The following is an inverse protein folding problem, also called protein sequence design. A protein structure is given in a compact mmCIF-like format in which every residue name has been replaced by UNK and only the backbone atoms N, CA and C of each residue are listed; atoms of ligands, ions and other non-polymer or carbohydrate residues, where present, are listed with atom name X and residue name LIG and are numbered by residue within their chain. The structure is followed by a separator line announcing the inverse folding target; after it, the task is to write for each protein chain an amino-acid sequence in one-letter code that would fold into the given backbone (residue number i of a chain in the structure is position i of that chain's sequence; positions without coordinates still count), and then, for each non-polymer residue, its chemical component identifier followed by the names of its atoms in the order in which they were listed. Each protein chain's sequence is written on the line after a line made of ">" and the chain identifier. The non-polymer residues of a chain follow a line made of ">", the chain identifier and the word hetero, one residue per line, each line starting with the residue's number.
data_IF_448981632280
#
_entry.id   IF_448981632280
#
_cell.length_a   1.000
_cell.length_b   1.000
_cell.length_c   1.000
_cell.angle_alpha   90.00
_cell.angle_beta   90.00
_cell.angle_gamma   90.00
#
_symmetry.space_group_name_H-M   'P 1'
#
loop_
_entity.id
_entity.type
_entity.pdbx_description
1 polymer ?
#
# COMPACT_ATOMS: atom_id res chain seq x y z
N UNK A 1 3.09 7.48 -0.67
CA UNK A 1 2.19 5.70 -0.84
C UNK A 1 1.84 5.55 -1.59
N UNK A 2 -0.09 5.62 -2.08
CA UNK A 2 -0.47 5.32 -3.20
C UNK A 2 0.48 5.39 -4.47
N UNK A 3 0.62 6.88 -4.81
CA UNK A 3 0.86 7.30 -5.87
C UNK A 3 2.25 6.66 -6.53
N UNK A 4 3.06 6.47 -5.18
CA UNK A 4 4.66 6.49 -5.30
C UNK A 4 4.22 4.82 -5.95
N UNK A 5 3.25 4.07 -5.77
CA UNK A 5 3.66 2.52 -5.92
C UNK A 5 3.19 2.84 -7.84
N UNK A 6 2.19 3.40 -7.85
CA UNK A 6 1.51 3.26 -9.42
C UNK A 6 2.91 3.96 -9.86
N UNK A 7 3.57 4.95 -9.76
CA UNK A 7 4.93 5.23 -10.25
C UNK A 7 6.02 4.21 -10.63
N UNK A 8 5.69 2.67 -9.31
CA UNK A 8 7.18 2.10 -9.58
C UNK A 8 6.59 1.50 -10.11
N UNK A 9 5.22 1.38 -10.43
CA UNK A 9 4.75 0.31 -12.08
C UNK A 9 5.15 0.83 -12.94
N UNK A 10 4.57 1.86 -13.54
CA UNK A 10 5.04 2.62 -14.57
C UNK A 10 6.36 2.53 -15.50
N UNK A 11 7.32 2.98 -13.85
CA UNK A 11 9.29 2.96 -14.49
C UNK A 11 9.09 1.58 -14.39
N UNK A 12 8.46 0.31 -13.86
CA UNK A 12 9.18 -1.00 -14.28
C UNK A 12 8.98 -1.55 -15.41
N UNK A 13 7.24 -1.15 -15.86
CA UNK A 13 7.13 -1.22 -17.68
C UNK A 13 8.08 -0.85 -19.28
N UNK A 14 8.61 0.75 -18.10
CA UNK A 14 9.11 1.53 -18.54
C UNK A 14 10.57 0.87 -19.43
N UNK A 15 11.34 0.00 -18.18
CA UNK A 15 12.69 -0.34 -17.84
C UNK A 15 12.52 -1.63 -18.83
N UNK A 16 11.87 -2.39 -18.60
CA UNK A 16 11.64 -3.59 -18.09
C UNK A 16 10.90 -4.20 -19.82
N UNK A 17 10.00 -3.56 -20.06
CA UNK A 17 9.24 -4.11 -21.18
C UNK A 17 9.23 -3.23 -22.21
N UNK A 18 9.86 -1.66 -22.18
CA UNK A 18 10.02 -0.92 -23.18
C UNK A 18 8.29 -0.05 -23.49
N UNK A 19 7.39 -0.24 -22.39
CA UNK A 19 5.97 -0.24 -22.52
C UNK A 19 5.73 0.80 -21.70
N UNK A 20 5.30 2.23 -22.41
CA UNK A 20 4.42 3.54 -21.65
C UNK A 20 3.44 3.21 -21.63
N UNK A 21 2.91 3.25 -20.04
CA UNK A 21 1.28 2.84 -19.41
C UNK A 21 1.08 4.39 -18.82
N UNK A 22 -0.31 4.50 -18.54
CA UNK A 22 -0.77 5.92 -17.51
C UNK A 22 -0.98 5.34 -16.21
N UNK A 23 -1.06 6.54 -15.76
CA UNK A 23 -1.33 6.22 -14.20
C UNK A 23 -2.47 5.34 -13.53
N UNK A 24 -3.70 5.33 -14.60
CA UNK A 24 -4.98 5.12 -14.44
C UNK A 24 -4.73 3.24 -14.82
N UNK A 25 -4.12 3.10 -15.56
CA UNK A 25 -3.84 1.60 -15.75
C UNK A 25 -3.07 1.14 -15.06
N UNK A 26 -1.65 1.83 -14.10
CA UNK A 26 -0.67 1.34 -13.39
C UNK A 26 -1.87 1.38 -11.86
N UNK A 27 -2.40 2.16 -11.67
CA UNK A 27 -3.47 1.84 -10.32
C UNK A 27 -4.80 0.89 -10.64
N UNK A 28 -4.88 0.66 -11.73
CA UNK A 28 -5.95 -0.48 -12.22
C UNK A 28 -4.47 -1.83 -11.41
N UNK A 29 -3.96 -2.31 -11.99
CA UNK A 29 -2.92 -3.36 -11.98
C UNK A 29 -2.22 -3.67 -10.36
N UNK A 30 -2.23 -2.07 -9.96
CA UNK A 30 -2.27 -2.13 -8.43
C UNK A 30 -3.58 -2.92 -7.76
N UNK A 31 -4.41 -2.76 -8.30
CA UNK A 31 -5.88 -3.18 -7.46
C UNK A 31 -6.31 -4.40 -7.39
N UNK A 32 -5.96 -4.92 -9.16
CA UNK A 32 -6.49 -6.03 -9.32
C UNK A 32 -5.18 -7.06 -8.93
N UNK A 33 -4.11 -6.99 -9.36
CA UNK A 33 -2.93 -8.32 -8.93
C UNK A 33 -1.70 -7.43 -8.00
N UNK A 34 -1.67 -6.47 -7.36
CA UNK A 34 -0.43 -6.27 -6.52
C UNK A 34 -0.58 -6.73 -5.30
N UNK A 35 0.08 -6.95 -4.87
CA UNK A 35 0.19 -7.72 -3.71
C UNK A 35 2.05 -7.41 -2.75
N UNK A 36 2.20 -7.19 -1.52
CA UNK A 36 3.19 -7.24 -1.11
C UNK A 36 3.74 -8.59 -0.57
N UNK A 37 3.30 -9.60 -0.89
CA UNK A 37 3.73 -11.59 -0.43
C UNK A 37 3.33 -12.00 -1.84
N UNK A 38 3.98 -12.97 -1.39
CA UNK A 38 4.18 -13.81 -2.79
C UNK A 38 3.05 -14.60 -2.41
N UNK A 39 1.91 -14.53 -3.60
CA UNK A 39 0.67 -14.87 -3.76
C UNK A 39 0.49 -15.97 -5.11
N UNK A 40 -0.64 -16.50 -5.20
CA UNK A 40 -0.77 -17.24 -6.53
C UNK A 40 -0.14 -16.81 -7.86
N UNK A 41 0.23 -16.64 -8.48
CA UNK A 41 1.00 -15.66 -9.68
C UNK A 41 -0.35 -15.96 -10.67
N UNK A 42 -0.37 -15.26 -11.24
CA UNK A 42 -1.50 -14.46 -12.56
C UNK A 42 -0.74 -14.24 -13.33
N UNK A 43 -1.12 -14.25 -14.57
CA UNK A 43 -1.11 -13.65 -16.27
C UNK A 43 -2.06 -12.15 -16.43
N UNK A 44 -1.72 -11.07 -16.57
CA UNK A 44 -2.39 -10.04 -17.30
C UNK A 44 -2.17 -9.66 -18.26
N UNK A 45 -3.06 -8.96 -18.70
CA UNK A 45 -2.92 -8.37 -20.10
C UNK A 45 -2.54 -7.09 -20.19
N UNK A 46 -1.78 -6.05 -20.51
CA UNK A 46 -1.28 -4.86 -20.37
C UNK A 46 -1.21 -4.37 -21.42
N UNK A 47 -1.61 -3.03 -22.03
CA UNK A 47 -2.23 -2.19 -23.15
C UNK A 47 -1.12 -0.82 -22.59
N UNK A 48 -0.50 -0.50 -23.40
CA UNK A 48 0.02 0.55 -23.61
C UNK A 48 1.03 0.56 -24.30
N UNK A 49 1.86 2.04 -24.86
CA UNK A 49 2.30 2.54 -25.70
C UNK A 49 3.87 1.89 -26.07
N UNK A 50 4.05 1.01 -26.90
CA UNK A 50 5.51 0.54 -27.01
C UNK A 50 6.35 2.21 -27.68
N UNK A 51 7.65 1.97 -26.78
CA UNK A 51 8.59 3.32 -26.99
C UNK A 51 9.25 2.83 -27.76
N UNK A 52 9.41 1.82 -28.16
CA UNK A 52 10.80 1.76 -29.56
C UNK A 52 9.83 2.31 -30.49
N UNK A 53 8.45 1.21 -30.78
CA UNK A 53 7.89 1.75 -32.15
C UNK A 53 6.95 2.53 -31.89
N UNK A 54 6.32 3.45 -31.36
CA UNK A 54 5.31 4.43 -30.63
C UNK A 54 3.66 4.05 -30.80
N UNK A 55 4.24 2.72 -31.32
CA UNK A 55 2.33 1.89 -31.46
C UNK A 55 2.03 1.54 -30.33
N UNK A 56 0.53 1.63 -30.22
CA UNK A 56 -0.14 0.92 -28.96
C UNK A 56 0.54 -0.62 -29.31
N UNK A 57 0.61 -1.48 -28.16
CA UNK A 57 0.98 -2.31 -27.77
C UNK A 57 0.33 -3.19 -26.56
N UNK A 58 -0.14 -4.52 -26.76
CA UNK A 58 -0.68 -5.41 -25.39
C UNK A 58 0.42 -6.11 -25.53
N UNK A 59 1.13 -6.81 -23.81
CA UNK A 59 1.80 -7.82 -23.67
C UNK A 59 1.07 -8.59 -22.48
N UNK A 60 1.43 -10.05 -22.07
CA UNK A 60 0.83 -10.64 -21.04
C UNK A 60 2.27 -10.22 -20.40
N UNK A 61 2.01 -10.10 -18.67
CA UNK A 61 2.91 -9.76 -18.27
C UNK A 61 2.38 -10.90 -16.55
N UNK A 62 3.46 -11.27 -15.65
CA UNK A 62 3.02 -12.36 -14.13
C UNK A 62 2.87 -10.76 -13.04
N UNK A 63 1.49 -11.56 -12.15
CA UNK A 63 1.79 -10.71 -11.08
C UNK A 63 3.16 -11.08 -10.12
N UNK A 64 3.54 -11.43 -10.22
CA UNK A 64 5.24 -11.46 -10.03
C UNK A 64 5.79 -10.35 -10.35
N UNK A 65 6.06 -9.64 -11.16
CA UNK A 65 6.51 -8.77 -11.64
C UNK A 65 5.85 -7.71 -11.39
N UNK A 66 4.77 -7.51 -11.02
CA UNK A 66 3.83 -6.48 -10.40
C UNK A 66 4.26 -6.66 -8.78
N UNK A 67 4.67 -7.43 -8.34
CA UNK A 67 4.96 -7.42 -6.65
C UNK A 67 6.38 -7.16 -6.78
N UNK A 68 7.49 -7.56 -7.80
CA UNK A 68 8.68 -6.87 -8.01
C UNK A 68 9.10 -5.50 -7.92
N UNK A 69 7.67 -4.79 -8.78
CA UNK A 69 7.86 -3.16 -8.95
C UNK A 69 7.86 -2.38 -7.65
N UNK A 70 6.39 -3.23 -6.69
CA UNK A 70 6.23 -2.68 -5.53
C UNK A 70 7.48 -2.78 -4.35
N UNK A 71 8.15 -3.84 -4.55
CA UNK A 71 9.52 -3.87 -3.66
C UNK A 71 9.77 -2.69 -2.52
N UNK A 72 10.30 -1.32 -3.24
CA UNK A 72 11.15 -0.04 -2.72
C UNK A 72 9.77 0.38 -2.32
N UNK A 73 8.46 0.68 -2.78
CA UNK A 73 7.62 1.91 -1.55
C UNK A 73 7.59 1.14 -0.93
N UNK A 74 7.22 -0.46 -0.79
CA UNK A 74 6.25 -1.24 0.70
C UNK A 74 7.47 -1.51 1.33
N UNK A 75 8.98 -1.78 0.87
CA UNK A 75 9.78 -1.30 1.83
C UNK A 75 10.04 -0.13 2.77
N UNK A 76 10.04 0.95 2.32
CA UNK A 76 10.01 2.40 2.65
C UNK A 76 8.36 2.58 3.71
N UNK A 77 7.46 2.26 3.60
CA UNK A 77 6.21 1.73 4.49
C UNK A 77 6.56 0.98 5.32
N UNK A 78 7.41 -0.08 5.37
CA UNK A 78 7.63 -1.52 6.63
C UNK A 78 9.09 -0.42 7.70
N UNK A 79 9.84 0.17 6.67
CA UNK A 79 10.88 0.69 7.96
C UNK A 79 10.43 1.74 8.39
N UNK A 80 9.60 2.39 7.86
CA UNK A 80 8.79 3.88 8.66
C UNK A 80 8.07 3.32 9.73
N UNK A 81 7.27 2.11 9.79
CA UNK A 81 6.45 1.66 11.14
C UNK A 81 7.24 1.20 11.87
N UNK A 82 8.63 0.04 11.73
CA UNK A 82 9.55 0.09 12.87
C UNK A 82 10.63 1.19 13.33
N UNK A 83 10.62 1.93 12.25
CA UNK A 83 11.35 3.36 13.24
C UNK A 83 10.10 4.12 14.06
N UNK A 84 8.65 3.95 13.62
CA UNK A 84 7.86 4.43 14.82
C UNK A 84 7.71 3.54 15.73
N UNK A 85 7.90 1.95 15.69
CA UNK A 85 8.14 1.42 17.32
C UNK A 85 9.21 1.64 17.95
N UNK A 86 10.61 1.96 17.11
CA UNK A 86 11.80 1.75 17.73
C UNK A 86 11.76 3.53 18.53
N UNK A 87 11.07 4.70 18.26
CA UNK A 87 10.77 5.70 18.57
C UNK A 87 9.87 5.90 19.73
N UNK A 88 8.88 4.77 19.86
CA UNK A 88 8.02 4.24 20.85
C UNK A 88 8.33 3.97 22.43
N UNK A 89 8.06 5.25 23.34
CA UNK A 89 8.58 5.09 24.71
C UNK A 89 8.05 3.42 25.16
N UNK A 90 9.13 2.67 26.29
CA UNK A 90 8.75 1.76 26.78
C UNK A 90 7.11 1.46 27.39
N UNK A 91 7.03 2.71 28.01
CA UNK A 91 5.71 2.64 28.54
C UNK A 91 4.23 2.15 27.69
N UNK A 92 4.62 2.85 26.45
CA UNK A 92 3.68 2.48 25.16
C UNK A 92 3.88 1.13 24.80
N UNK A 93 4.98 0.90 24.94
CA UNK A 93 5.75 -0.50 23.95
C UNK A 93 4.94 -1.89 24.22
N UNK A 94 4.14 -1.85 25.54
CA UNK A 94 3.99 -2.99 26.28
C UNK A 94 2.22 -2.98 25.75
N UNK A 95 1.87 -1.64 25.54
CA UNK A 95 0.30 -1.87 24.89
C UNK A 95 0.57 -2.34 23.70
N UNK A 96 0.96 -1.22 22.69
CA UNK A 96 1.02 -2.11 21.45
C UNK A 96 1.69 -3.52 21.11
N UNK A 97 2.27 -4.34 21.75
CA UNK A 97 2.30 -5.70 21.44
C UNK A 97 1.25 -6.43 21.23
N UNK A 98 0.49 -6.06 23.10
CA UNK A 98 -0.57 -6.74 23.44
C UNK A 98 -2.31 -6.48 21.93
N UNK A 99 -2.34 -4.77 21.82
CA UNK A 99 -3.37 -3.94 20.88
C UNK A 99 -2.94 -4.32 19.66
N UNK A 100 -1.58 -4.19 19.15
CA UNK A 100 -1.46 -4.63 17.59
C UNK A 100 -1.44 -3.07 16.86
N UNK A 101 -0.97 -2.94 15.25
CA UNK A 101 -1.29 -1.89 14.53
C UNK A 101 -2.75 -1.98 14.09
N UNK A 102 -3.31 -0.94 13.63
CA UNK A 102 -4.43 -0.78 12.79
C UNK A 102 -3.87 0.03 11.84
N UNK A 103 -4.29 -0.67 10.49
CA UNK A 103 -3.90 -0.37 9.31
C UNK A 103 -5.22 0.58 8.46
N UNK A 104 -5.47 1.45 8.12
CA UNK A 104 -5.81 2.55 7.64
C UNK A 104 -6.32 2.95 6.77
N UNK A 105 -6.61 3.73 5.50
CA UNK A 105 -6.22 4.02 4.06
C UNK A 105 -6.27 3.14 2.72
N UNK A 106 -6.81 3.66 1.79
CA UNK A 106 -6.76 2.26 0.70
C UNK A 106 -5.76 2.10 0.39
N UNK A 107 -4.17 2.56 0.80
CA UNK A 107 -3.05 1.87 0.47
C UNK A 107 -2.84 0.46 1.72
N UNK A 108 -4.02 0.38 2.32
CA UNK A 108 -3.83 -0.70 3.51
C UNK A 108 -4.35 -1.99 2.88
N UNK A 109 -5.36 -1.64 1.52
CA UNK A 109 -6.04 -2.91 1.07
C UNK A 109 -4.82 -3.60 0.03
N UNK A 110 -3.39 -3.47 -0.36
CA UNK A 110 -2.86 -4.03 -0.84
C UNK A 110 -2.80 -5.28 -0.49
N UNK A 111 -3.16 -6.44 -0.91
CA UNK A 111 -2.67 -7.81 -0.62
C UNK A 111 -1.39 -8.21 0.27
N UNK A 112 -1.63 -8.79 1.46
CA UNK A 112 -0.92 -9.30 2.48
C UNK A 112 0.28 -8.16 2.59
N UNK A 113 0.04 -6.89 2.76
CA UNK A 113 0.49 -5.88 3.19
C UNK A 113 0.69 -5.63 4.87
N UNK A 114 -0.67 -5.73 5.24
CA UNK A 114 -0.46 -6.49 6.73
C UNK A 114 -0.20 -7.53 7.54
N UNK A 115 0.60 -8.77 7.07
CA UNK A 115 0.96 -9.62 6.86
C UNK A 115 2.83 -9.29 6.99
N UNK A 116 2.83 -9.07 5.73
CA UNK A 116 4.29 -8.33 5.59
C UNK A 116 5.13 -7.64 6.65
N UNK A 117 3.99 -6.73 7.48
CA UNK A 117 4.34 -5.69 8.06
C UNK A 117 4.42 -6.43 9.56
N UNK A 118 3.32 -7.27 10.02
CA UNK A 118 3.63 -8.21 11.08
C UNK A 118 4.49 -9.10 11.40
N UNK A 119 4.76 -10.10 10.15
CA UNK A 119 6.14 -10.52 9.87
C UNK A 119 7.49 -10.14 9.66
N UNK A 120 7.46 -8.42 9.43
CA UNK A 120 8.67 -7.42 9.83
C UNK A 120 8.26 -7.32 11.09
N UNK A 121 7.74 -6.86 12.02
CA UNK A 121 7.66 -6.17 13.64
C UNK A 121 7.85 -7.16 14.28
N UNK A 122 6.87 -8.44 13.96
CA UNK A 122 6.78 -9.83 14.83
C UNK A 122 5.17 -8.68 16.02
N UNK A 123 4.46 -7.51 15.47
CA UNK A 123 3.61 -6.80 16.05
C UNK A 123 2.01 -7.58 15.60
N UNK A 124 1.03 -7.71 16.18
CA UNK A 124 -0.11 -8.01 15.58
C UNK A 124 -0.74 -6.86 14.92
N UNK A 125 -1.23 -7.22 13.87
CA UNK A 125 -1.44 -5.96 12.32
C UNK A 125 -3.15 -6.30 11.73
N UNK A 126 -3.94 -5.61 11.56
CA UNK A 126 -5.27 -5.48 11.16
C UNK A 126 -5.54 -4.48 10.44
N UNK A 127 -6.41 -5.05 9.85
CA UNK A 127 -7.03 -3.16 8.88
C UNK A 127 -8.08 -3.41 9.36
N UNK A 128 -8.40 -2.36 9.38
CA UNK A 128 -9.62 -1.90 9.51
C UNK A 128 -10.64 -1.90 8.55
N UNK A 129 -12.14 -2.14 9.23
CA UNK A 129 -13.42 -2.64 8.48
C UNK A 129 -13.59 -2.21 7.19
N UNK A 130 -13.57 -0.78 7.46
CA UNK A 130 -13.35 0.44 6.01
C UNK A 130 -12.88 1.37 6.07
N UNK A 131 -11.35 0.93 5.93
CA UNK A 131 -10.22 1.95 5.34
C UNK A 131 -10.19 2.62 4.64
N UNK A 132 -11.07 3.08 4.05
CA UNK A 132 -11.60 3.94 3.28
C UNK A 132 -12.43 5.17 3.58
N UNK A 133 -12.84 4.74 4.50
CA UNK A 133 -14.01 5.81 5.38
C UNK A 133 -13.63 5.85 6.82
N UNK A 134 -12.25 5.87 7.54
CA UNK A 134 -11.71 6.03 8.88
C UNK A 134 -11.63 6.99 8.81
N UNK A 135 -10.61 8.09 8.12
CA UNK A 135 -10.69 9.27 8.09
C UNK A 135 -12.32 10.53 8.41
N UNK A 136 -12.97 10.19 7.53
CA UNK A 136 -13.90 11.26 7.02
C UNK A 136 -15.08 10.72 8.78
N UNK A 137 -15.09 9.46 8.79
CA UNK A 137 -15.74 9.01 9.84
C UNK A 137 -15.34 9.14 11.64
N UNK A 138 -14.21 9.52 11.48
CA UNK A 138 -13.36 9.72 12.42
C UNK A 138 -13.70 11.24 12.66
N UNK A 139 -13.41 12.45 11.69
CA UNK A 139 -13.83 13.71 11.94
C UNK A 139 -15.42 14.14 12.29
N UNK A 140 -16.24 12.93 11.47
CA UNK A 140 -17.66 13.51 11.80
C UNK A 140 -18.07 12.82 12.97
N UNK A 141 -17.35 12.09 14.12
CA UNK A 141 -17.67 11.10 15.23
C UNK A 141 -17.01 12.53 16.05
N UNK A 142 -16.07 13.41 15.85
CA UNK A 142 -15.75 14.38 16.10
C UNK A 142 -16.52 15.76 16.42
N UNK A 143 -17.00 15.99 15.25
CA UNK A 143 -17.71 17.43 14.99
C UNK A 143 -19.35 17.03 15.81
N UNK A 144 -19.72 15.47 15.97
CA UNK A 144 -21.38 15.38 16.67
C UNK A 144 -20.58 15.84 18.23
N UNK A 145 -19.44 15.71 19.14
CA UNK A 145 -19.52 15.50 20.14
C UNK A 145 -17.80 17.02 20.46
N UNK A 146 -17.75 18.01 20.11
CA UNK A 146 -16.38 18.54 19.86
C UNK A 146 -15.80 19.08 21.36
N UNK A 147 -16.46 18.83 22.49
CA UNK A 147 -16.99 19.12 23.53
C UNK A 147 -15.24 18.25 24.68
N UNK A 148 -16.68 16.69 24.36
CA UNK A 148 -15.64 15.90 24.30
C UNK A 148 -13.81 15.57 23.56
N UNK A 149 -13.98 15.55 22.82
CA UNK A 149 -12.40 15.44 21.82
C UNK A 149 -11.87 17.23 22.43
N UNK A 150 -11.98 17.77 22.80
CA UNK A 150 -11.54 19.06 23.02
C UNK A 150 -9.91 18.77 23.52
N UNK A 151 -9.49 17.90 24.42
CA UNK A 151 -7.91 17.61 24.49
C UNK A 151 -7.28 17.11 23.89
N UNK A 152 -7.49 17.26 22.41
CA UNK A 152 -7.21 16.11 21.10
C UNK A 152 -6.82 16.73 20.03
N UNK A 153 -7.46 17.87 20.17
CA UNK A 153 -7.52 19.01 18.91
C UNK A 153 -6.41 19.82 19.17
N UNK A 154 -6.09 20.33 18.08
CA UNK A 154 -4.82 21.23 18.03
C UNK A 154 -5.14 22.35 17.81
#
# INVERSE_FOLDING_TARGET
>A
AGDEMDEAIIQWFRNEHKLDIGTSSAESIKKSVGSAMRIKSEVIAVKGRDLVSGIPKTIEVSSDEIRQSLKDPINAIVEAVKRALELTPPELSADILDRGIIMTGGGSMLKGIDQLIRERTNVPVNIDEEPLLSVVKGTGKVLEDVKKYESVLI
#
